data_IF_879287277244
#
_entry.id   IF_879287277244
#
_cell.length_a   1.000
_cell.length_b   1.000
_cell.length_c   1.000
_cell.angle_alpha   90.00
_cell.angle_beta   90.00
_cell.angle_gamma   90.00
#
_symmetry.space_group_name_H-M   'P 1'
#
loop_
_entity.id
_entity.type
_entity.pdbx_description
1 polymer ?
#
# COMPACT_ATOMS: atom_id res chain seq x y z
N UNK A 1 -6.69 -21.41 -7.01
CA UNK A 1 -7.59 -20.78 -8.45
C UNK A 1 -8.42 -19.73 -8.32
N UNK A 2 -9.27 -20.06 -7.88
CA UNK A 2 -10.71 -19.46 -7.71
C UNK A 2 -10.88 -18.59 -6.95
N UNK A 3 -9.89 -18.61 -5.78
CA UNK A 3 -10.10 -17.74 -4.79
C UNK A 3 -9.30 -16.59 -4.90
N UNK A 4 -8.11 -16.65 -6.10
CA UNK A 4 -7.38 -15.58 -6.50
C UNK A 4 -7.99 -14.83 -7.58
N UNK A 5 -8.91 -15.34 -8.14
CA UNK A 5 -9.61 -14.57 -8.97
C UNK A 5 -10.93 -13.96 -8.60
N UNK A 6 -11.22 -14.69 -7.41
CA UNK A 6 -12.56 -14.13 -6.93
C UNK A 6 -11.87 -12.54 -6.04
N UNK A 7 -10.64 -12.72 -5.15
CA UNK A 7 -10.49 -11.70 -4.65
C UNK A 7 -9.75 -10.63 -5.90
N UNK A 8 -9.44 -11.27 -7.07
CA UNK A 8 -9.13 -10.22 -8.02
C UNK A 8 -10.26 -9.24 -8.53
N UNK A 9 -11.05 -10.29 -8.53
CA UNK A 9 -12.16 -9.73 -9.43
C UNK A 9 -12.90 -8.39 -8.28
N UNK A 10 -12.75 -8.88 -6.65
CA UNK A 10 -13.50 -8.15 -5.86
C UNK A 10 -12.85 -6.75 -5.42
N UNK A 11 -11.73 -6.95 -5.54
CA UNK A 11 -10.59 -5.45 -5.07
C UNK A 11 -10.50 -4.76 -6.03
N UNK A 12 -10.85 -5.22 -7.75
CA UNK A 12 -10.89 -4.19 -9.02
C UNK A 12 -12.34 -3.78 -8.76
N UNK A 13 -13.03 -4.19 -8.72
CA UNK A 13 -14.80 -3.87 -8.46
C UNK A 13 -14.89 -2.91 -7.49
N UNK A 14 -14.01 -2.89 -6.44
CA UNK A 14 -14.13 -2.08 -4.95
C UNK A 14 -13.12 -0.61 -5.32
N UNK A 15 -11.98 -0.99 -5.77
CA UNK A 15 -11.28 0.10 -6.43
C UNK A 15 -11.95 0.68 -7.20
N UNK A 16 -12.77 0.73 -8.54
CA UNK A 16 -13.62 1.17 -9.12
C UNK A 16 -14.52 1.96 -8.86
N UNK A 17 -15.40 1.09 -7.77
CA UNK A 17 -16.58 1.73 -6.93
C UNK A 17 -16.15 3.12 -6.13
N UNK A 18 -14.99 2.81 -5.54
CA UNK A 18 -14.27 3.92 -4.60
C UNK A 18 -13.77 4.81 -5.70
N UNK A 19 -13.67 4.73 -7.12
CA UNK A 19 -13.05 6.21 -7.86
C UNK A 19 -14.41 6.77 -8.43
N UNK A 20 -15.19 6.30 -8.24
CA UNK A 20 -16.64 6.89 -8.89
C UNK A 20 -17.02 7.44 -7.90
N UNK A 21 -16.96 6.93 -6.21
CA UNK A 21 -17.34 7.83 -5.52
C UNK A 21 -16.53 9.23 -5.15
N UNK A 22 -15.29 9.20 -5.27
CA UNK A 22 -14.42 10.04 -5.11
C UNK A 22 -14.11 10.69 -6.04
N UNK A 23 -14.53 11.70 -6.92
CA UNK A 23 -14.41 11.91 -8.15
C UNK A 23 -13.87 13.82 -7.53
N UNK A 24 -12.68 14.30 -8.10
CA UNK A 24 -12.21 15.37 -8.17
C UNK A 24 -10.76 15.19 -7.10
N UNK A 25 -9.74 15.97 -7.59
CA UNK A 25 -8.61 16.28 -6.58
C UNK A 25 -8.49 17.16 -5.21
N UNK A 26 -9.74 16.53 -4.30
CA UNK A 26 -9.85 17.14 -3.08
C UNK A 26 -9.31 16.13 -1.69
N UNK A 27 -8.71 16.71 -1.03
CA UNK A 27 -8.62 15.76 0.49
C UNK A 27 -9.64 14.91 0.78
N UNK A 28 -10.46 15.50 1.04
CA UNK A 28 -11.71 14.54 1.69
C UNK A 28 -11.93 13.52 0.28
N UNK A 29 -11.98 13.30 -0.64
CA UNK A 29 -12.29 12.95 -2.02
C UNK A 29 -11.18 11.34 -1.68
N UNK A 30 -10.14 11.89 -1.52
CA UNK A 30 -8.94 10.82 -1.17
C UNK A 30 -9.57 9.94 0.12
N UNK A 31 -9.81 10.40 1.24
CA UNK A 31 -10.40 9.81 2.60
C UNK A 31 -11.68 9.14 2.26
N UNK A 32 -12.40 9.73 1.14
CA UNK A 32 -13.66 9.04 0.51
C UNK A 32 -13.69 7.54 -0.31
N UNK A 33 -12.37 8.21 -1.13
CA UNK A 33 -11.60 6.81 -2.00
C UNK A 33 -11.24 5.68 -0.81
N UNK A 34 -10.17 6.04 0.25
CA UNK A 34 -9.84 5.23 1.24
C UNK A 34 -10.57 4.51 1.73
N UNK A 35 -11.77 5.17 2.61
CA UNK A 35 -12.85 4.75 3.25
C UNK A 35 -14.20 3.89 2.77
N UNK A 36 -14.00 4.11 1.38
CA UNK A 36 -14.74 3.29 0.37
C UNK A 36 -14.60 2.04 -0.16
N UNK A 37 -13.07 2.43 -0.75
CA UNK A 37 -12.48 0.88 -0.78
C UNK A 37 -12.36 -0.01 0.31
N UNK A 38 -12.02 0.67 1.44
CA UNK A 38 -11.63 -0.98 2.57
C UNK A 38 -13.20 -0.89 2.96
N UNK A 39 -14.27 0.02 3.33
CA UNK A 39 -15.77 -0.68 3.05
C UNK A 39 -16.35 -1.47 2.07
N UNK A 40 -16.10 -1.66 0.71
CA UNK A 40 -16.29 -2.62 -0.12
C UNK A 40 -15.91 -3.93 0.55
N UNK A 41 -14.37 -3.94 -0.08
CA UNK A 41 -13.47 -5.75 1.03
C UNK A 41 -13.58 -5.83 1.53
N UNK A 42 -13.98 -4.65 2.89
CA UNK A 42 -14.39 -5.28 4.23
C UNK A 42 -15.62 -6.36 4.24
N UNK A 43 -16.60 -5.88 3.48
CA UNK A 43 -18.01 -6.28 3.48
C UNK A 43 -18.15 -7.46 2.87
N UNK A 44 -17.58 -7.84 1.91
CA UNK A 44 -17.33 -8.82 1.02
C UNK A 44 -16.17 -10.70 2.41
N UNK A 45 -15.45 -10.19 2.82
CA UNK A 45 -14.89 -10.53 3.50
C UNK A 45 -15.03 -10.52 5.08
N UNK A 46 -15.89 -9.49 5.94
CA UNK A 46 -16.09 -9.68 7.00
C UNK A 46 -16.18 -11.11 7.74
N UNK A 47 -16.35 -11.62 7.29
CA UNK A 47 -16.70 -13.25 8.15
C UNK A 47 -15.41 -13.90 8.28
N UNK A 48 -14.68 -13.52 7.58
CA UNK A 48 -13.20 -14.21 7.45
C UNK A 48 -12.60 -13.59 8.46
N UNK A 49 -12.97 -12.36 8.91
CA UNK A 49 -12.12 -11.65 9.58
C UNK A 49 -12.09 -11.09 10.69
N UNK A 50 -10.75 -11.31 11.56
CA UNK A 50 -10.43 -11.39 13.23
C UNK A 50 -9.74 -9.97 13.32
N UNK A 51 -10.21 -8.97 13.70
CA UNK A 51 -9.46 -7.63 13.76
C UNK A 51 -8.23 -8.49 15.12
N UNK A 52 -6.79 -8.16 15.18
CA UNK A 52 -6.32 -8.16 15.97
C UNK A 52 -6.04 -7.13 16.58
N UNK A 53 -5.79 -7.29 18.05
CA UNK A 53 -5.84 -6.40 19.15
C UNK A 53 -4.37 -5.66 18.44
N UNK A 54 -4.99 -4.34 18.64
CA UNK A 54 -3.08 -3.81 18.69
C UNK A 54 -1.88 -3.98 19.84
N UNK A 55 -0.91 -4.32 19.54
CA UNK A 55 0.22 -4.72 20.65
C UNK A 55 1.42 -4.93 19.91
N UNK A 56 2.02 -4.13 20.01
CA UNK A 56 3.29 -4.51 19.72
C UNK A 56 4.70 -4.65 20.59
N UNK A 57 5.54 -6.04 20.40
CA UNK A 57 6.23 -6.14 21.58
C UNK A 57 7.69 -6.01 21.07
N UNK A 58 8.65 -5.59 21.78
CA UNK A 58 10.17 -5.84 21.88
C UNK A 58 10.46 -6.44 19.96
N UNK A 59 10.43 -7.84 20.04
CA UNK A 59 10.47 -8.40 18.80
C UNK A 59 9.87 -7.60 17.30
N UNK A 60 8.90 -6.93 17.88
CA UNK A 60 7.53 -6.28 16.72
C UNK A 60 8.41 -5.27 16.72
N UNK A 61 8.92 -4.33 17.67
CA UNK A 61 9.16 -2.86 17.23
C UNK A 61 11.32 -3.45 16.79
N UNK A 62 11.39 -4.03 16.49
CA UNK A 62 12.62 -4.91 15.80
C UNK A 62 12.51 -4.80 14.64
N UNK A 63 11.50 -5.35 14.73
CA UNK A 63 11.36 -5.89 12.92
C UNK A 63 10.63 -4.76 12.14
N UNK A 64 10.01 -3.37 12.85
CA UNK A 64 9.62 -2.53 12.01
C UNK A 64 11.04 -1.58 11.82
N UNK A 65 11.88 -1.45 12.79
CA UNK A 65 13.24 -0.74 12.69
C UNK A 65 14.24 -1.38 11.68
N UNK A 66 14.21 -2.95 11.23
CA UNK A 66 14.73 -3.92 10.66
C UNK A 66 13.92 -3.85 8.71
N UNK A 67 12.47 -3.65 9.17
CA UNK A 67 11.60 -3.28 7.38
C UNK A 67 12.46 -2.21 6.91
N UNK A 68 11.44 -0.94 7.82
CA UNK A 68 12.22 0.20 7.29
C UNK A 68 13.77 0.21 6.76
N UNK A 69 14.86 0.26 7.47
CA UNK A 69 15.86 0.04 7.03
C UNK A 69 16.40 -1.03 5.59
N UNK A 70 15.63 -1.87 5.27
CA UNK A 70 15.68 -2.91 4.33
C UNK A 70 14.83 -1.90 2.87
N UNK A 71 14.17 -1.28 3.10
CA UNK A 71 13.10 -0.24 1.92
C UNK A 71 14.24 0.71 1.80
N UNK A 72 14.86 1.33 2.96
CA UNK A 72 15.60 2.45 2.40
C UNK A 72 16.74 2.10 1.43
N UNK A 73 17.57 0.71 2.08
CA UNK A 73 18.66 0.33 1.24
C UNK A 73 18.01 -0.17 0.17
N UNK A 74 16.68 -0.56 -0.03
CA UNK A 74 16.23 -1.12 -1.10
C UNK A 74 16.06 -0.05 -2.73
N UNK A 75 15.57 0.79 -1.97
CA UNK A 75 15.10 2.52 -2.56
C UNK A 75 16.40 2.56 -3.42
N UNK A 76 17.36 2.85 -2.10
CA UNK A 76 19.03 3.56 -2.55
C UNK A 76 19.58 2.59 -4.02
N UNK A 77 19.28 1.66 -3.57
CA UNK A 77 19.99 0.20 -4.82
C UNK A 77 18.59 0.91 -6.02
N UNK A 78 17.82 0.60 -5.68
CA UNK A 78 16.60 1.27 -7.08
C UNK A 78 16.98 2.46 -7.67
N UNK A 79 17.23 3.30 -7.30
CA UNK A 79 17.56 4.23 -7.61
C UNK A 79 18.83 4.54 -7.89
N UNK A 80 20.14 3.89 -7.78
CA UNK A 80 21.11 3.63 -8.34
C UNK A 80 21.43 2.57 -9.36
N UNK A 81 20.42 1.80 -9.71
CA UNK A 81 20.39 0.82 -10.86
C UNK A 81 19.14 1.35 -12.29
N UNK A 82 18.05 1.94 -11.60
CA UNK A 82 17.40 2.23 -12.02
C UNK A 82 17.15 3.76 -12.64
N UNK A 83 17.18 4.29 -13.82
CA UNK A 83 17.19 5.72 -13.79
C UNK A 83 15.25 5.94 -13.23
N UNK A 84 15.49 7.19 -11.71
CA UNK A 84 14.25 7.86 -11.54
C UNK A 84 13.20 8.55 -12.32
N UNK A 85 12.36 8.96 -12.63
CA UNK A 85 11.48 9.21 -14.02
C UNK A 85 11.51 10.41 -13.09
N UNK A 86 11.99 12.02 -13.74
CA UNK A 86 11.84 13.10 -13.25
C UNK A 86 10.10 13.63 -13.05
N UNK A 87 9.61 13.00 -13.56
CA UNK A 87 7.80 13.17 -13.25
C UNK A 87 7.26 12.60 -12.18
N UNK A 88 8.46 12.26 -11.04
CA UNK A 88 8.22 11.83 -9.94
C UNK A 88 7.01 12.53 -9.09
N UNK A 89 6.32 12.80 -8.89
CA UNK A 89 5.97 12.96 -7.13
C UNK A 89 4.22 13.37 -6.88
N UNK A 90 3.31 13.00 -7.47
CA UNK A 90 1.81 12.59 -6.85
C UNK A 90 1.81 12.56 -5.62
N UNK A 91 2.67 12.26 -4.61
CA UNK A 91 2.28 12.16 -3.15
C UNK A 91 2.71 13.88 -2.66
N UNK A 92 4.54 14.13 -3.32
CA UNK A 92 4.58 15.32 -2.58
C UNK A 92 3.44 16.68 -3.24
N UNK A 93 3.31 16.63 -4.34
CA UNK A 93 1.81 17.31 -4.65
C UNK A 93 0.70 17.37 -3.62
N UNK A 94 0.48 16.10 -3.62
CA UNK A 94 -0.68 15.85 -1.99
C UNK A 94 -0.80 16.88 -0.72
N UNK A 95 0.93 16.70 -0.69
CA UNK A 95 1.08 17.33 0.21
C UNK A 95 1.00 19.13 0.39
N UNK A 96 1.97 19.22 -1.17
CA UNK A 96 2.01 20.68 -0.94
C UNK A 96 0.63 21.23 -0.89
N UNK A 97 -0.75 20.30 -1.76
CA UNK A 97 -1.69 20.96 -1.75
C UNK A 97 -3.02 20.79 -0.24
N UNK A 98 -2.44 19.40 0.44
CA UNK A 98 -3.37 19.46 1.67
C UNK A 98 -2.99 19.48 3.10
N UNK A 99 -1.08 19.63 3.36
CA UNK A 99 -0.35 20.09 4.23
C UNK A 99 -0.89 19.42 5.32
N UNK A 100 -0.69 18.78 6.63
CA UNK A 100 -0.74 18.10 7.46
C UNK A 100 -1.81 17.20 6.82
N UNK A 101 -3.12 17.47 6.35
CA UNK A 101 -4.29 16.41 6.09
C UNK A 101 -3.53 15.19 5.21
N UNK A 102 -2.71 16.09 3.88
CA UNK A 102 -2.20 15.35 3.34
C UNK A 102 -1.53 14.18 3.81
N UNK A 103 -0.20 14.34 5.00
CA UNK A 103 0.36 13.58 5.61
C UNK A 103 0.09 12.43 6.01
N UNK A 104 -1.20 12.76 7.20
CA UNK A 104 -2.20 11.62 7.64
C UNK A 104 -2.90 10.99 6.47
N UNK A 105 -3.33 11.41 5.61
CA UNK A 105 -3.78 10.43 4.99
C UNK A 105 -2.45 9.39 3.92
N UNK A 106 -1.69 10.10 3.69
CA UNK A 106 -0.18 9.12 3.13
C UNK A 106 0.34 8.26 4.28
N UNK A 107 -0.23 8.68 5.65
CA UNK A 107 1.39 8.06 6.68
C UNK A 107 0.49 7.40 7.12
N UNK A 108 -1.09 7.05 7.35
CA UNK A 108 -1.83 6.54 8.39
C UNK A 108 -2.85 6.15 7.85
N UNK A 109 -4.16 6.50 7.07
CA UNK A 109 -4.88 5.86 6.06
C UNK A 109 -4.64 4.98 5.47
N UNK A 110 -3.86 5.58 4.41
CA UNK A 110 -3.41 4.68 2.87
C UNK A 110 -2.82 3.25 3.56
N UNK A 111 -1.56 3.69 4.37
CA UNK A 111 -1.09 2.61 4.67
C UNK A 111 -1.81 1.36 5.59
N UNK A 112 -2.63 1.99 6.35
CA UNK A 112 -3.62 0.70 7.08
C UNK A 112 -4.84 0.24 5.96
N UNK A 113 -5.47 0.79 5.40
CA UNK A 113 -6.31 0.46 4.11
C UNK A 113 -5.45 -0.61 3.24
N UNK A 114 -4.30 -0.07 2.55
CA UNK A 114 -3.29 -1.45 1.95
C UNK A 114 -3.05 -2.41 2.40
N UNK A 115 -2.52 -2.16 3.56
CA UNK A 115 -2.20 -3.38 4.39
C UNK A 115 -3.04 -4.27 5.14
N UNK A 116 -4.60 -3.80 5.34
CA UNK A 116 -5.20 -4.39 5.60
C UNK A 116 -5.90 -5.57 4.01
N UNK A 117 -5.97 -4.59 2.66
CA UNK A 117 -6.58 -5.45 1.68
C UNK A 117 -5.23 -6.57 1.31
N UNK A 118 -4.42 -5.86 0.80
CA UNK A 118 -3.25 -6.56 0.12
C UNK A 118 -2.44 -7.47 1.35
N UNK A 119 -2.58 -7.61 2.31
CA UNK A 119 -1.35 -8.69 3.47
C UNK A 119 -2.85 -9.22 4.18
N UNK A 120 -3.40 -8.46 4.76
CA UNK A 120 -4.27 -9.20 5.66
C UNK A 120 -5.28 -11.07 5.03
N UNK A 121 -5.88 -9.79 3.81
CA UNK A 121 -7.03 -11.13 3.08
C UNK A 121 -6.01 -12.02 2.33
N UNK A 122 -5.66 -11.72 1.94
CA UNK A 122 -4.51 -13.00 1.43
C UNK A 122 -3.58 -13.88 1.74
N UNK A 123 -3.85 -13.56 3.27
CA UNK A 123 -2.83 -14.28 4.28
C UNK A 123 -2.58 -15.84 3.86
N UNK A 124 -3.64 -16.80 3.56
CA UNK A 124 -3.58 -18.09 3.64
C UNK A 124 -3.25 -19.09 2.12
N UNK A 125 -3.09 -18.02 1.01
CA UNK A 125 -3.56 -18.58 0.01
C UNK A 125 -2.78 -18.14 -1.11
N UNK A 126 -1.25 -18.56 -1.51
CA UNK A 126 -0.42 -18.21 -2.40
C UNK A 126 -1.00 -17.43 -3.82
N UNK A 127 -1.51 -18.26 -4.58
CA UNK A 127 -2.34 -17.75 -5.35
C UNK A 127 -2.58 -16.37 -5.05
N UNK A 128 -3.65 -16.15 -4.31
CA UNK A 128 -4.13 -15.02 -3.63
C UNK A 128 -3.23 -13.50 -3.06
N UNK A 129 -1.92 -14.00 -2.32
CA UNK A 129 -0.46 -13.55 -2.29
C UNK A 129 -0.01 -12.95 -3.71
N UNK A 130 0.13 -13.41 -4.29
CA UNK A 130 1.62 -13.41 -5.93
C UNK A 130 0.19 -12.50 -6.71
N UNK A 131 -1.34 -12.37 -6.59
CA UNK A 131 -2.57 -11.52 -7.13
C UNK A 131 -2.03 -10.31 -6.40
N UNK A 132 -2.23 -10.03 -5.04
CA UNK A 132 -2.25 -9.24 -3.98
C UNK A 132 -1.24 -8.31 -4.55
N UNK A 133 0.22 -8.77 -4.53
CA UNK A 133 1.34 -8.12 -5.00
C UNK A 133 1.09 -7.66 -6.39
N UNK A 134 0.67 -7.97 -7.28
CA UNK A 134 0.53 -7.41 -8.83
C UNK A 134 -0.35 -6.71 -8.08
N UNK A 135 -1.30 -6.67 -7.70
CA UNK A 135 -2.70 -5.61 -8.34
C UNK A 135 -1.85 -4.66 -7.69
N UNK A 136 -1.59 -4.53 -6.57
CA UNK A 136 -0.89 -3.57 -5.16
C UNK A 136 0.08 -2.33 -6.09
N UNK A 137 0.64 -3.00 -7.02
CA UNK A 137 1.91 -2.24 -7.83
C UNK A 137 1.07 -2.06 -9.20
N UNK A 138 0.07 -2.63 -9.46
CA UNK A 138 -0.67 -2.08 -10.77
C UNK A 138 -1.15 -0.72 -10.36
N UNK A 139 -1.82 -0.92 -9.24
CA UNK A 139 -2.69 0.45 -9.20
C UNK A 139 -1.80 1.63 -8.62
N UNK A 140 -0.32 1.74 -8.54
CA UNK A 140 0.55 2.79 -8.33
C UNK A 140 1.00 2.63 -10.12
N UNK A 141 0.48 2.20 -11.05
CA UNK A 141 1.18 2.64 -12.31
C UNK A 141 0.30 4.45 -12.52
N UNK A 142 1.19 4.81 -13.27
CA UNK A 142 0.81 6.09 -13.44
C UNK A 142 0.52 6.50 -15.18
N UNK A 143 -0.28 7.54 -15.55
CA UNK A 143 -0.58 7.64 -17.01
C UNK A 143 0.73 8.98 -17.29
N UNK A 144 1.88 8.30 -18.12
CA UNK A 144 2.62 9.47 -18.39
C UNK A 144 3.09 8.80 -19.92
N UNK A 145 4.09 9.92 -19.99
CA UNK A 145 4.35 9.76 -22.28
C UNK A 145 4.91 8.65 -22.30
N UNK A 146 5.68 7.62 -21.88
CA UNK A 146 6.38 6.74 -21.82
C UNK A 146 6.23 5.73 -20.96
N UNK A 147 5.93 3.99 -22.07
CA UNK A 147 5.82 2.78 -20.32
C UNK A 147 6.99 3.08 -19.19
N UNK A 148 8.09 3.07 -19.27
CA UNK A 148 9.12 3.48 -18.11
C UNK A 148 8.46 4.36 -17.05
N UNK A 149 8.54 5.02 -17.40
CA UNK A 149 7.51 6.28 -16.16
C UNK A 149 6.74 5.70 -16.11
N UNK A 150 5.48 5.30 -17.08
CA UNK A 150 4.34 4.97 -16.22
C UNK A 150 4.40 3.63 -15.55
N UNK A 151 5.35 2.52 -15.08
CA UNK A 151 5.57 1.44 -14.63
C UNK A 151 6.16 1.27 -13.68
N UNK A 152 7.27 2.11 -13.79
CA UNK A 152 8.23 2.86 -12.59
C UNK A 152 7.74 2.13 -11.04
N UNK A 153 6.73 3.37 -10.70
CA UNK A 153 5.99 3.10 -9.72
C UNK A 153 5.28 2.00 -9.21
N UNK A 154 4.73 1.32 -10.50
CA UNK A 154 4.04 0.04 -9.67
C UNK A 154 5.18 -0.99 -9.68
N UNK A 155 6.55 -0.91 -10.68
CA UNK A 155 7.65 -2.03 -10.13
C UNK A 155 7.69 -2.08 -8.70
N UNK A 156 8.61 -0.58 -8.50
CA UNK A 156 8.76 -0.39 -6.82
C UNK A 156 7.89 -1.04 -6.12
N UNK A 157 6.10 -0.69 -5.96
CA UNK A 157 5.68 -0.82 -4.67
C UNK A 157 5.36 -2.24 -5.01
N UNK A 158 5.43 -2.83 -6.07
CA UNK A 158 5.68 -4.57 -6.00
C UNK A 158 6.70 -5.11 -5.03
N UNK A 159 7.81 -4.50 -5.22
CA UNK A 159 9.00 -5.28 -4.71
C UNK A 159 8.75 -5.11 -2.98
N UNK A 160 8.26 -3.40 -2.79
CA UNK A 160 7.88 -3.12 -1.55
C UNK A 160 6.87 -3.78 -0.93
N UNK A 161 5.91 -4.05 -1.61
CA UNK A 161 4.26 -4.81 -1.24
C UNK A 161 5.12 -6.26 -1.00
N UNK A 162 6.07 -7.29 -1.52
CA UNK A 162 6.92 -8.64 -1.09
C UNK A 162 7.20 -8.18 0.49
N UNK A 163 8.48 -6.80 0.54
CA UNK A 163 8.79 -6.79 1.50
C UNK A 163 7.90 -6.71 2.63
N UNK A 164 6.38 -6.01 2.84
CA UNK A 164 5.83 -5.42 3.59
C UNK A 164 5.39 -7.03 4.45
N UNK A 165 4.77 -7.98 2.94
CA UNK A 165 4.33 -9.59 3.13
C UNK A 165 5.11 -10.06 3.98
N UNK A 166 6.65 -9.87 4.15
CA UNK A 166 7.70 -11.28 4.47
C UNK A 166 7.31 -10.52 5.87
N UNK A 167 7.57 -9.01 6.36
CA UNK A 167 7.54 -9.11 7.59
C UNK A 167 6.36 -8.63 8.04
N UNK A 168 4.68 -8.78 7.66
CA UNK A 168 3.67 -9.37 8.13
C UNK A 168 4.28 -10.94 8.78
N UNK A 169 4.24 -11.92 7.47
CA UNK A 169 4.92 -13.29 7.93
C UNK A 169 5.71 -13.66 8.89
N UNK A 170 6.46 -12.82 9.00
CA UNK A 170 7.68 -13.24 10.13
C UNK A 170 7.08 -13.21 11.39
N UNK A 171 5.97 -12.02 11.52
CA UNK A 171 5.60 -10.93 13.39
C UNK A 171 3.92 -11.76 13.34
N UNK A 172 3.43 -12.33 12.16
CA UNK A 172 1.92 -12.93 12.69
C UNK A 172 1.23 -11.35 12.71
N UNK A 173 1.67 -10.39 12.54
CA UNK A 173 1.04 -8.83 13.23
C UNK A 173 0.75 -7.52 12.17
N UNK A 174 0.39 -7.71 12.22
CA UNK A 174 -0.52 -6.66 10.77
C UNK A 174 0.49 -5.19 10.92
N UNK A 175 0.03 -5.02 12.32
CA UNK A 175 0.56 -3.75 12.30
C UNK A 175 2.04 -3.54 12.26
N UNK A 176 3.28 -4.54 12.45
CA UNK A 176 4.44 -4.20 11.78
C UNK A 176 4.75 -3.79 10.21
N UNK A 177 3.52 -4.51 9.43
CA UNK A 177 3.60 -4.27 7.79
C UNK A 177 3.07 -2.24 7.72
N UNK A 178 1.95 -2.41 8.19
CA UNK A 178 1.63 -1.30 8.82
C UNK A 178 2.19 -0.13 9.02
N UNK A 179 3.67 -0.53 10.42
CA UNK A 179 4.43 0.53 11.01
C UNK A 179 5.54 1.17 9.76
N UNK A 180 5.82 -0.11 9.32
CA UNK A 180 7.24 -0.22 8.47
C UNK A 180 6.30 0.69 6.78
N UNK A 181 5.84 0.63 6.67
CA UNK A 181 4.76 1.40 5.08
C UNK A 181 4.59 3.06 5.43
N UNK A 182 4.07 2.63 6.98
CA UNK A 182 3.75 4.49 7.21
C UNK A 182 5.04 5.49 7.44
N UNK A 183 6.04 4.37 8.37
CA UNK A 183 7.35 5.20 8.33
C UNK A 183 8.02 5.00 6.90
N UNK A 184 8.02 4.21 5.99
CA UNK A 184 8.58 4.78 4.87
C UNK A 184 7.95 5.60 4.38
N UNK A 185 6.74 5.82 3.80
CA UNK A 185 6.02 6.67 3.29
C UNK A 185 6.21 8.34 3.80
N UNK A 186 6.48 8.53 5.07
CA UNK A 186 7.05 9.53 6.24
C UNK A 186 8.84 10.05 5.68
N UNK A 187 9.35 9.15 5.59
CA UNK A 187 10.61 9.69 5.21
C UNK A 187 10.61 9.91 3.47
N UNK A 188 10.01 9.21 2.61
CA UNK A 188 10.02 9.53 1.26
C UNK A 188 9.05 10.59 0.78
N UNK A 189 8.23 11.57 2.01
CA UNK A 189 7.77 12.55 1.87
C UNK A 189 9.04 13.77 2.43
N UNK A 190 9.97 13.48 2.80
CA UNK A 190 11.45 14.19 2.99
C UNK A 190 10.79 15.21 4.51
N UNK A 191 9.70 14.47 5.17
CA UNK A 191 9.48 14.92 6.30
C UNK A 191 10.20 14.50 7.43
#
# INVERSE_FOLDING_TARGET
MMRAVTYFLLVFASYTIATFLAVGPSPLNHLLFSLSFFGCVYLFYKKDITFQKFKLDKKDCLMVVVGVLVLLLLDILLIYILPTPLEEQHTKTMIQSYGLFGVFLACIVAPFVEEFIFRYIPQNDKATIVASVIIFGLMHAQISKDLYTSFYPAIVTMINGVIFYIFYKKTDNLYVSILIHAVSNFIALGL
#
